data_IF_179789213732
#
_entry.id   IF_179789213732
#
_cell.length_a   1.000
_cell.length_b   1.000
_cell.length_c   1.000
_cell.angle_alpha   90.00
_cell.angle_beta   90.00
_cell.angle_gamma   90.00
#
_symmetry.space_group_name_H-M   'P 1'
#
loop_
_entity.id
_entity.type
_entity.pdbx_description
1 polymer ?
#
# COMPACT_ATOMS: atom_id res chain seq x y z
N UNK A 1 5.68 -2.84 9.61
CA UNK A 1 5.95 -3.20 10.84
C UNK A 1 5.90 -1.23 11.60
N UNK A 2 4.78 -0.63 11.11
CA UNK A 2 4.47 0.21 11.60
C UNK A 2 3.30 0.90 12.26
N UNK A 3 2.19 -0.37 11.84
CA UNK A 3 0.95 -0.37 12.44
C UNK A 3 0.88 -1.18 13.54
N UNK A 4 1.83 -2.32 13.78
CA UNK A 4 2.18 -2.83 15.08
C UNK A 4 2.96 -2.23 16.12
N UNK A 5 3.35 -0.86 15.28
CA UNK A 5 4.54 -0.71 16.61
C UNK A 5 3.74 0.88 17.28
N UNK A 6 2.34 1.16 16.36
CA UNK A 6 1.57 2.68 16.78
C UNK A 6 1.01 2.41 17.31
N UNK A 7 0.08 0.78 17.91
CA UNK A 7 -0.52 0.77 18.36
C UNK A 7 0.25 -0.43 19.48
N UNK A 8 0.42 0.59 20.75
CA UNK A 8 1.14 -0.73 21.79
C UNK A 8 -0.37 -0.97 22.81
N UNK A 9 -1.46 -0.07 22.46
CA UNK A 9 -2.54 -0.52 23.66
C UNK A 9 -3.66 -1.55 22.92
N UNK A 10 -3.62 -1.28 21.59
CA UNK A 10 -4.16 -2.53 20.41
C UNK A 10 -3.71 -3.30 19.73
N UNK A 11 -2.94 -3.73 19.87
CA UNK A 11 -2.39 -5.12 19.17
C UNK A 11 -3.35 -5.99 17.86
N UNK A 12 -4.56 -6.16 18.57
CA UNK A 12 -5.07 -6.31 17.52
C UNK A 12 -6.29 -6.35 16.40
N UNK A 13 -6.25 -4.68 16.91
CA UNK A 13 -6.67 -3.82 16.03
C UNK A 13 -5.64 -3.81 15.20
N UNK A 14 -4.40 -3.57 15.29
CA UNK A 14 -3.56 -3.82 13.74
C UNK A 14 -3.47 -4.38 13.34
N UNK A 15 -3.58 -5.50 14.07
CA UNK A 15 -3.87 -7.05 13.00
C UNK A 15 -4.87 -6.81 12.17
N UNK A 16 -6.21 -6.44 12.54
CA UNK A 16 -7.39 -6.39 11.65
C UNK A 16 -7.27 -5.67 10.67
N UNK A 17 -6.94 -4.64 10.64
CA UNK A 17 -6.60 -2.98 9.92
C UNK A 17 -5.54 -3.75 8.72
N UNK A 18 -4.55 -4.41 9.36
CA UNK A 18 -3.62 -4.99 8.33
C UNK A 18 -4.29 -6.41 7.12
N UNK A 19 -4.91 -7.28 8.15
CA UNK A 19 -5.34 -8.23 7.19
C UNK A 19 -6.62 -7.49 6.25
N UNK A 20 -7.14 -6.62 6.97
CA UNK A 20 -8.43 -5.65 5.85
C UNK A 20 -7.94 -4.93 5.14
N UNK A 21 -6.91 -4.53 4.86
CA UNK A 21 -5.80 -3.94 3.83
C UNK A 21 -5.16 -4.60 3.03
N UNK A 22 -4.96 -5.89 3.67
CA UNK A 22 -4.74 -7.27 2.59
C UNK A 22 -5.82 -7.73 1.60
N UNK A 23 -7.15 -7.85 2.46
CA UNK A 23 -7.93 -8.38 1.77
C UNK A 23 -8.33 -7.03 0.70
N UNK A 24 -8.32 -6.12 0.45
CA UNK A 24 -8.87 -5.03 0.00
C UNK A 24 -8.09 -4.62 -1.05
N UNK A 25 -6.91 -5.02 -0.84
CA UNK A 25 -5.40 -4.83 -1.89
C UNK A 25 -6.27 -6.51 -3.26
N UNK A 26 -6.41 -7.33 -2.58
CA UNK A 26 -7.02 -8.53 -3.03
C UNK A 26 -8.24 -8.32 -4.34
N UNK A 27 -8.86 -7.47 -3.73
CA UNK A 27 -10.20 -7.27 -4.52
C UNK A 27 -9.83 -5.89 -5.63
N UNK A 28 -9.16 -4.73 -5.34
CA UNK A 28 -8.73 -4.06 -6.15
C UNK A 28 -7.86 -4.82 -7.37
N UNK A 29 -7.32 -5.66 -6.77
CA UNK A 29 -6.11 -6.17 -7.70
C UNK A 29 -7.31 -7.06 -8.79
N UNK A 30 -8.28 -7.83 -8.16
CA UNK A 30 -9.11 -8.42 -8.70
C UNK A 30 -9.89 -7.28 -9.69
N UNK A 31 -10.48 -6.60 -9.34
CA UNK A 31 -11.20 -5.35 -10.50
C UNK A 31 -10.13 -5.00 -11.82
N UNK A 32 -8.94 -4.67 -10.94
CA UNK A 32 -8.41 -3.79 -12.37
C UNK A 32 -7.80 -5.16 -13.10
N UNK A 33 -7.71 -6.36 -12.68
CA UNK A 33 -7.14 -7.07 -13.26
C UNK A 33 -8.51 -7.41 -14.39
N UNK A 34 -9.95 -7.52 -14.01
CA UNK A 34 -11.02 -7.90 -14.85
C UNK A 34 -11.02 -6.81 -15.47
N UNK A 35 -10.70 -5.44 -15.06
CA UNK A 35 -10.79 -4.48 -16.29
C UNK A 35 -9.99 -4.48 -17.47
N UNK A 36 -8.60 -4.94 -17.11
CA UNK A 36 -7.20 -4.67 -18.15
C UNK A 36 -8.14 -5.89 -18.88
N UNK A 37 -9.06 -7.06 -18.34
CA UNK A 37 -9.24 -8.78 -19.75
C UNK A 37 -10.09 -8.17 -20.42
N UNK A 38 -11.17 -7.12 -19.93
CA UNK A 38 -12.34 -6.59 -20.45
C UNK A 38 -12.27 -5.46 -21.07
N UNK A 39 -11.13 -4.60 -21.19
CA UNK A 39 -10.56 -3.59 -22.35
C UNK A 39 -9.77 -4.63 -23.63
N UNK A 40 -9.42 -5.73 -23.61
CA UNK A 40 -8.96 -6.78 -24.38
C UNK A 40 -7.81 -6.50 -24.61
N UNK A 41 -6.93 -6.00 -23.75
CA UNK A 41 -5.60 -6.05 -23.83
C UNK A 41 -5.04 -7.49 -23.49
N UNK A 42 -5.76 -8.33 -23.51
CA UNK A 42 -5.28 -9.52 -22.92
C UNK A 42 -4.42 -10.69 -21.73
N UNK A 43 -4.35 -11.49 -21.26
CA UNK A 43 -3.98 -11.87 -20.14
C UNK A 43 -2.72 -11.47 -19.86
N UNK A 44 -1.77 -11.35 -20.88
CA UNK A 44 -0.37 -11.19 -20.84
C UNK A 44 -0.26 -9.41 -20.12
N UNK A 45 -1.44 -8.68 -20.42
CA UNK A 45 -1.23 -7.44 -19.74
C UNK A 45 -1.60 -7.11 -18.16
N UNK A 46 -2.42 -8.14 -17.63
CA UNK A 46 -2.33 -8.17 -16.21
C UNK A 46 -1.50 -8.39 -15.35
N UNK A 47 -0.12 -9.01 -15.25
CA UNK A 47 0.99 -8.92 -14.73
C UNK A 47 1.54 -7.12 -14.72
N UNK A 48 1.62 -6.70 -15.97
CA UNK A 48 2.09 -5.31 -16.48
C UNK A 48 1.27 -4.33 -15.67
N UNK A 49 -0.03 -4.57 -15.40
CA UNK A 49 -1.13 -3.37 -14.34
C UNK A 49 -0.71 -3.84 -12.75
N UNK A 50 -0.91 -4.98 -12.80
CA UNK A 50 0.00 -5.63 -11.23
C UNK A 50 0.99 -4.79 -11.22
N UNK A 51 1.98 -4.62 -11.44
CA UNK A 51 3.73 -3.95 -11.36
C UNK A 51 3.04 -2.25 -11.34
N UNK A 52 2.05 -1.84 -12.33
CA UNK A 52 2.45 -0.54 -12.23
C UNK A 52 1.52 0.12 -10.56
N UNK A 53 0.62 -1.05 -10.49
CA UNK A 53 -0.06 -0.92 -8.96
C UNK A 53 1.00 -0.94 -8.10
N UNK A 54 1.62 -1.83 -8.10
CA UNK A 54 3.01 -2.19 -6.60
C UNK A 54 4.18 -1.32 -7.22
N UNK A 55 4.22 -0.53 -8.04
CA UNK A 55 5.18 0.66 -8.28
C UNK A 55 4.87 2.13 -7.50
N UNK A 56 3.70 1.90 -7.52
CA UNK A 56 2.59 3.33 -7.40
C UNK A 56 2.64 3.30 -5.69
N UNK A 57 2.30 2.24 -5.36
CA UNK A 57 2.20 1.67 -3.69
C UNK A 57 4.15 2.27 -3.17
N UNK A 58 4.62 1.53 -3.67
CA UNK A 58 6.16 1.53 -3.41
C UNK A 58 6.86 3.10 -3.12
N UNK A 59 5.91 3.74 -4.19
CA UNK A 59 6.58 5.61 -4.80
C UNK A 59 5.88 6.15 -2.88
N UNK A 60 4.23 6.05 -2.41
CA UNK A 60 3.53 6.56 -2.35
C UNK A 60 4.62 6.03 -0.69
N UNK A 61 4.56 4.62 -0.24
CA UNK A 61 5.89 4.52 0.76
C UNK A 61 6.74 5.43 1.18
N UNK A 62 7.57 5.03 0.15
CA UNK A 62 8.58 6.18 0.09
C UNK A 62 8.30 7.45 -0.03
N UNK A 63 7.48 8.13 -0.84
CA UNK A 63 7.02 9.56 -0.07
C UNK A 63 6.80 9.78 1.12
N UNK A 64 6.23 8.76 1.88
CA UNK A 64 5.70 9.26 3.13
C UNK A 64 7.11 8.95 4.64
N UNK A 65 7.55 7.79 3.99
CA UNK A 65 9.04 8.30 4.47
C UNK A 65 9.69 9.57 4.72
N UNK A 66 10.34 9.61 3.03
CA UNK A 66 10.61 11.16 2.95
C UNK A 66 9.67 12.30 4.10
N UNK A 67 8.97 12.49 3.75
CA UNK A 67 7.91 13.25 4.64
C UNK A 67 8.28 13.80 6.28
N UNK A 68 8.23 11.75 7.04
CA UNK A 68 8.65 11.60 8.13
C UNK A 68 9.60 12.07 8.60
N UNK A 69 10.89 12.04 7.55
CA UNK A 69 11.90 12.09 8.32
C UNK A 69 11.97 13.87 8.02
N UNK A 70 11.75 14.70 7.22
CA UNK A 70 12.07 16.01 7.53
C UNK A 70 11.53 16.46 8.74
N UNK A 71 9.86 15.55 9.50
CA UNK A 71 9.72 16.28 10.31
C UNK A 71 10.47 15.87 12.01
N UNK A 72 10.70 14.87 11.38
CA UNK A 72 11.64 14.35 12.75
C UNK A 72 13.09 15.05 12.33
N UNK A 73 13.33 15.36 11.62
CA UNK A 73 14.88 16.70 11.58
C UNK A 73 14.07 18.04 12.37
N UNK A 74 13.14 18.59 11.50
CA UNK A 74 12.57 19.84 12.47
C UNK A 74 12.32 19.93 13.41
N UNK A 75 11.84 18.67 14.51
CA UNK A 75 12.03 18.65 15.54
C UNK A 75 12.94 18.24 16.60
N UNK A 76 14.03 17.54 15.96
CA UNK A 76 14.97 17.47 16.91
C UNK A 76 16.12 19.09 16.93
N UNK A 77 15.43 20.07 16.17
CA UNK A 77 16.46 21.44 16.39
C UNK A 77 15.79 22.31 16.93
N UNK A 78 14.86 21.55 17.91
CA UNK A 78 14.46 23.31 19.06
C UNK A 78 14.87 22.25 20.48
#
# INVERSE_FOLDING_TARGET
MGVMRAATDAPGLASSVNVGAFNLGNAVGAAAGGAVISAGMGYAAVPIAGAVIAVAGRVLGLVQRAANQRRRLAVQGC
#
